data_IF_221241158254
#
_entry.id   IF_221241158254
#
_cell.length_a   1.000
_cell.length_b   1.000
_cell.length_c   1.000
_cell.angle_alpha   90.00
_cell.angle_beta   90.00
_cell.angle_gamma   90.00
#
_symmetry.space_group_name_H-M   'P 1'
#
loop_
_entity.id
_entity.type
_entity.pdbx_description
1 polymer ?
#
# COMPACT_ATOMS: atom_id res chain seq x y z
N UNK A 1 -22.56 15.92 7.43
CA UNK A 1 -21.91 15.03 7.78
C UNK A 1 -20.61 14.68 6.93
N UNK A 2 -19.69 15.15 7.43
CA UNK A 2 -18.35 15.06 6.94
C UNK A 2 -17.97 13.60 7.53
N UNK A 3 -17.36 12.71 6.54
CA UNK A 3 -17.34 11.15 7.31
C UNK A 3 -15.91 11.91 7.84
N UNK A 4 -15.28 11.24 9.22
CA UNK A 4 -14.27 11.46 10.14
C UNK A 4 -12.97 10.96 9.16
N UNK A 5 -12.13 11.91 8.34
CA UNK A 5 -10.52 10.95 8.31
C UNK A 5 -10.07 10.80 9.58
N UNK A 6 -9.84 9.86 9.78
CA UNK A 6 -9.77 8.60 11.12
C UNK A 6 -7.89 8.42 10.74
N UNK A 7 -7.62 9.17 12.41
CA UNK A 7 -5.80 9.10 12.30
C UNK A 7 -5.24 8.27 11.44
N UNK A 8 -4.52 8.50 10.57
CA UNK A 8 -3.45 7.95 9.80
C UNK A 8 -3.01 6.72 10.65
N UNK A 9 -3.59 5.30 10.34
CA UNK A 9 -2.40 4.10 11.37
C UNK A 9 -1.30 4.29 10.72
N UNK A 10 -0.51 4.31 11.85
CA UNK A 10 0.87 3.78 11.61
C UNK A 10 1.26 2.64 11.53
N UNK A 11 1.98 2.89 9.77
CA UNK A 11 2.69 1.95 9.23
C UNK A 11 3.55 1.46 9.37
N UNK A 12 4.74 0.14 9.99
CA UNK A 12 5.79 0.10 10.08
C UNK A 12 6.87 0.42 9.21
N UNK A 13 8.01 0.96 9.46
CA UNK A 13 8.65 1.80 8.35
C UNK A 13 9.16 1.00 7.16
N UNK A 14 9.19 -0.69 7.35
CA UNK A 14 9.52 -1.66 7.07
C UNK A 14 8.38 -2.02 6.08
N UNK A 15 7.50 -2.17 6.15
CA UNK A 15 6.03 -2.80 5.31
C UNK A 15 5.69 -1.68 4.49
N UNK A 16 6.39 -0.10 4.62
CA UNK A 16 6.11 0.58 2.90
C UNK A 16 7.21 -0.28 2.10
N UNK A 17 8.19 -0.53 2.85
CA UNK A 17 9.52 -0.86 1.48
C UNK A 17 8.86 -2.35 0.93
N UNK A 18 8.55 -3.45 1.81
CA UNK A 18 8.11 -4.92 1.48
C UNK A 18 6.55 -4.65 1.07
N UNK A 19 6.38 -3.69 0.25
CA UNK A 19 4.83 -3.53 -0.15
C UNK A 19 4.98 -3.96 -1.43
N UNK A 20 3.91 -4.95 -1.93
CA UNK A 20 3.36 -5.37 -3.01
C UNK A 20 2.19 -5.06 -4.00
N UNK A 21 2.57 -4.89 -5.35
CA UNK A 21 0.93 -4.41 -6.31
C UNK A 21 -0.01 -5.46 -6.07
N UNK A 22 0.29 -6.59 -5.72
CA UNK A 22 -0.83 -7.51 -5.15
C UNK A 22 -1.51 -7.29 -4.05
N UNK A 23 -0.83 -6.76 -3.53
CA UNK A 23 -2.00 -5.64 -1.91
C UNK A 23 -2.47 -4.98 -2.34
N UNK A 24 -2.16 -4.09 -3.43
CA UNK A 24 -3.43 -3.23 -3.67
C UNK A 24 -4.97 -3.07 -4.39
N UNK A 25 -6.12 -3.54 -3.86
CA UNK A 25 -6.88 -4.10 -3.82
C UNK A 25 -7.51 -2.51 -4.70
N UNK A 26 -7.42 -2.43 -6.50
CA UNK A 26 -7.95 -1.31 -7.25
C UNK A 26 -9.42 -1.40 -7.18
N UNK A 27 -9.75 -2.59 -7.08
CA UNK A 27 -11.41 -2.29 -7.38
C UNK A 27 -12.45 -1.98 -6.03
N UNK A 28 -11.98 -2.17 -4.79
CA UNK A 28 -12.26 -1.86 -3.54
C UNK A 28 -11.53 -0.66 -2.67
N UNK A 29 -10.80 -0.13 -3.37
CA UNK A 29 -9.67 0.78 -3.27
C UNK A 29 -9.14 0.65 -1.80
N UNK A 30 -8.34 -0.62 -1.51
CA UNK A 30 -8.01 -0.94 -0.35
C UNK A 30 -6.65 -1.64 -0.69
N UNK A 31 -5.81 -1.19 0.45
CA UNK A 31 -4.71 -2.05 0.74
C UNK A 31 -4.84 -2.95 1.32
N UNK A 32 -4.77 -4.29 1.40
CA UNK A 32 -5.00 -5.87 1.96
C UNK A 32 -3.23 -5.87 2.17
N UNK A 33 -2.75 -5.71 3.47
CA UNK A 33 -1.93 -6.16 4.24
C UNK A 33 -2.35 -7.83 4.74
N UNK A 34 -0.85 -8.67 3.92
CA UNK A 34 -1.27 -9.57 4.99
C UNK A 34 -0.56 -10.06 6.66
N UNK A 35 -0.99 -10.94 7.17
CA UNK A 35 -0.30 -10.77 8.49
C UNK A 35 0.94 -10.60 8.88
N UNK A 36 1.50 -11.53 8.09
CA UNK A 36 3.71 -11.73 7.77
C UNK A 36 3.89 -10.13 7.85
N UNK A 37 3.09 -9.14 7.33
CA UNK A 37 3.95 -8.24 7.10
C UNK A 37 3.18 -7.02 8.16
N UNK A 38 2.40 -6.86 9.06
CA UNK A 38 1.72 -6.16 10.30
C UNK A 38 2.53 -6.68 11.61
N UNK A 39 3.29 -5.64 11.80
CA UNK A 39 3.35 -5.45 13.58
C UNK A 39 2.64 -6.60 14.44
N UNK A 40 1.51 -6.18 14.37
CA UNK A 40 0.62 -6.78 15.41
C UNK A 40 0.25 -8.10 14.98
N UNK A 41 1.07 -8.70 14.19
CA UNK A 41 0.61 -10.31 13.59
C UNK A 41 -1.18 -10.22 13.10
N UNK A 42 -1.76 -9.53 12.60
CA UNK A 42 -2.77 -9.58 12.23
C UNK A 42 -2.90 -8.65 11.16
N UNK A 43 -3.82 -9.14 10.19
CA UNK A 43 -4.09 -8.85 8.27
C UNK A 43 -4.92 -7.39 8.93
N UNK A 44 -4.55 -6.41 7.75
CA UNK A 44 -4.90 -5.05 8.06
C UNK A 44 -5.21 -4.64 6.56
N UNK A 45 -6.35 -4.07 6.46
CA UNK A 45 -7.03 -3.25 5.04
C UNK A 45 -6.86 -1.60 5.30
N UNK A 46 -6.30 -1.41 4.87
CA UNK A 46 -6.56 0.28 4.80
C UNK A 46 -6.92 0.72 3.43
N UNK A 47 -8.02 1.78 3.66
CA UNK A 47 -8.47 2.45 2.72
C UNK A 47 -7.06 3.50 1.93
N UNK A 48 -7.27 3.44 0.53
CA UNK A 48 -6.74 4.44 -0.24
C UNK A 48 -7.47 5.19 -0.57
N UNK A 49 -6.54 6.58 0.39
CA UNK A 49 -6.84 8.06 -0.18
C UNK A 49 -7.07 8.45 -1.69
N UNK A 50 -8.72 8.53 -2.06
CA UNK A 50 -8.97 9.34 -3.71
C UNK A 50 -7.75 10.13 -4.19
N UNK A 51 -7.20 10.62 -3.16
CA UNK A 51 -5.80 11.64 -3.89
C UNK A 51 -4.80 10.19 -4.45
N UNK A 52 -4.22 9.03 -3.58
CA UNK A 52 -3.67 8.15 -4.00
C UNK A 52 -3.71 7.25 -4.55
N UNK A 53 -5.76 7.13 -5.20
CA UNK A 53 -5.62 6.13 -5.82
C UNK A 53 -5.24 6.87 -7.64
N UNK A 54 -5.26 7.98 -8.03
CA UNK A 54 -4.81 8.48 -9.66
C UNK A 54 -3.81 7.79 -9.12
N UNK A 55 -2.82 8.10 -8.31
CA UNK A 55 -0.97 7.61 -8.85
C UNK A 55 -1.30 6.35 -8.39
N UNK A 56 -1.61 5.14 -7.99
CA UNK A 56 -2.13 4.09 -7.97
C UNK A 56 -2.39 3.78 -9.82
N UNK A 57 -2.99 4.52 -10.36
CA UNK A 57 -3.61 4.07 -11.37
C UNK A 57 -2.78 4.44 -12.59
N UNK A 58 -1.66 5.53 -12.47
CA UNK A 58 -1.11 6.06 -13.34
C UNK A 58 0.35 5.76 -13.51
N UNK A 59 0.34 4.58 -12.44
CA UNK A 59 2.05 3.87 -12.75
C UNK A 59 1.83 2.79 -12.78
N UNK A 60 2.72 2.95 -14.36
CA UNK A 60 2.81 1.18 -14.91
C UNK A 60 3.13 0.55 -13.97
N UNK A 61 2.55 -0.67 -13.38
CA UNK A 61 2.74 -1.99 -12.77
C UNK A 61 3.99 -2.79 -13.58
N UNK A 62 5.60 -2.04 -13.30
CA UNK A 62 6.47 -2.67 -13.76
C UNK A 62 6.90 -4.15 -14.10
N UNK A 63 6.62 -4.32 -15.47
CA UNK A 63 7.25 -5.83 -15.99
C UNK A 63 8.11 -6.91 -15.22
N UNK A 64 8.76 -6.01 -14.19
CA UNK A 64 10.02 -7.01 -13.84
C UNK A 64 10.10 -7.23 -11.79
N UNK A 65 9.24 -6.63 -11.64
CA UNK A 65 9.10 -6.87 -10.09
C UNK A 65 7.63 -6.48 -9.02
N UNK A 66 7.87 -7.36 -7.94
CA UNK A 66 6.37 -6.92 -7.27
C UNK A 66 6.13 -6.37 -6.75
N UNK A 67 7.41 -5.59 -6.60
CA UNK A 67 7.21 -4.27 -5.56
C UNK A 67 6.26 -3.19 -5.60
N UNK A 68 6.07 -2.20 -4.58
CA UNK A 68 5.14 -1.08 -5.05
C UNK A 68 6.83 -0.17 -5.29
N UNK A 69 7.46 -0.14 -4.08
CA UNK A 69 8.62 0.81 -4.26
C UNK A 69 9.91 0.13 -4.64
N UNK A 70 10.55 0.72 -5.90
CA UNK A 70 11.71 0.23 -6.64
C UNK A 70 13.09 1.30 -5.92
N UNK A 71 14.15 0.45 -5.11
CA UNK A 71 15.22 1.59 -5.36
C UNK A 71 16.19 0.80 -6.60
N UNK A 72 16.63 1.76 -7.66
CA UNK A 72 17.88 1.40 -8.03
C UNK A 72 19.45 1.97 -7.37
N UNK A 73 19.81 0.85 -6.44
CA UNK A 73 20.98 1.42 -5.95
C UNK A 73 22.30 1.68 -6.90
N UNK A 74 22.33 2.94 -7.21
CA UNK A 74 23.59 3.75 -8.13
C UNK A 74 25.21 2.78 -7.23
N UNK A 75 25.93 1.79 -8.31
CA UNK A 75 26.17 1.25 -7.48
C UNK A 75 27.71 1.70 -7.70
#
# INVERSE_FOLDING_TARGET
>A
MQPGYGQGEAVKKGSILDSKWSYNDKKDCMIRLPMETVKEGRPKSIPINHHVKIVCNALPHALLHDFVITYRGIR
#
